data_IF_603657046014
#
_entry.id   IF_603657046014
#
_cell.length_a   1.000
_cell.length_b   1.000
_cell.length_c   1.000
_cell.angle_alpha   90.00
_cell.angle_beta   90.00
_cell.angle_gamma   90.00
#
_symmetry.space_group_name_H-M   'P 1'
#
loop_
_entity.id
_entity.type
_entity.pdbx_description
1 polymer ?
#
# COMPACT_ATOMS: atom_id res chain seq x y z
N UNK A 1 -7.13 -16.70 -9.87
CA UNK A 1 -6.73 -16.36 -8.15
C UNK A 1 -5.46 -15.51 -8.45
N UNK A 2 -5.25 -14.83 -7.92
CA UNK A 2 -4.41 -13.38 -7.76
C UNK A 2 -3.45 -13.67 -6.46
N UNK A 3 -2.13 -13.27 -6.12
CA UNK A 3 -1.74 -13.10 -5.42
C UNK A 3 -1.65 -11.45 -5.29
N UNK A 4 -1.62 -10.73 -3.65
CA UNK A 4 -2.47 -9.48 -3.40
C UNK A 4 -1.29 -8.98 -3.00
N UNK A 5 -0.43 -7.56 -2.65
CA UNK A 5 0.60 -6.69 -2.27
C UNK A 5 -0.64 -5.77 -1.75
N UNK A 6 -0.98 -5.38 -0.09
CA UNK A 6 -1.36 -3.97 -0.22
C UNK A 6 -0.37 -3.11 0.99
N UNK A 7 -0.26 -2.55 0.51
CA UNK A 7 0.46 -1.29 1.36
C UNK A 7 -0.42 -0.57 2.07
N UNK A 8 0.19 -0.30 3.63
CA UNK A 8 -0.96 0.21 4.74
C UNK A 8 -2.35 -1.04 4.78
N UNK A 9 -1.65 -2.01 4.33
CA UNK A 9 -3.18 -3.24 4.58
C UNK A 9 -3.80 -3.23 6.20
N UNK A 10 -2.70 -2.78 7.01
CA UNK A 10 -3.96 -2.77 8.12
C UNK A 10 -4.53 -1.80 8.87
N UNK A 11 -4.57 -0.67 7.84
CA UNK A 11 -6.02 0.27 7.61
C UNK A 11 -7.42 -0.14 7.21
N UNK A 12 -8.06 0.56 7.78
CA UNK A 12 -9.51 0.45 7.29
C UNK A 12 -9.97 -0.06 5.84
N UNK A 13 -9.26 0.80 5.39
CA UNK A 13 -9.12 0.23 3.79
C UNK A 13 -8.41 -1.09 3.37
N UNK A 14 -7.53 -1.28 3.92
CA UNK A 14 -6.71 -2.26 3.51
C UNK A 14 -7.68 -3.65 4.29
N UNK A 15 -7.42 -3.62 5.55
CA UNK A 15 -8.51 -4.67 5.96
C UNK A 15 -10.29 -4.81 5.56
N UNK A 16 -10.78 -4.00 5.17
CA UNK A 16 -12.11 -4.16 4.23
C UNK A 16 -11.86 -4.92 2.82
N UNK A 17 -10.83 -4.63 2.32
CA UNK A 17 -10.47 -5.27 0.84
C UNK A 17 -10.10 -6.19 0.77
N UNK A 18 -9.26 -6.82 1.54
CA UNK A 18 -8.84 -8.02 2.06
C UNK A 18 -9.93 -9.10 2.47
N UNK A 19 -10.60 -8.87 3.53
CA UNK A 19 -11.91 -9.48 3.93
C UNK A 19 -12.98 -9.67 2.62
N UNK A 20 -12.92 -8.59 1.77
CA UNK A 20 -14.05 -8.58 0.61
C UNK A 20 -13.06 -10.23 -0.07
N UNK A 21 -12.06 -9.79 -0.78
CA UNK A 21 -11.08 -10.80 -1.45
C UNK A 21 -11.55 -12.19 -0.94
N UNK A 22 -11.07 -12.73 0.19
CA UNK A 22 -11.41 -13.79 0.91
C UNK A 22 -12.76 -13.98 1.32
N UNK A 23 -13.63 -12.99 1.04
CA UNK A 23 -15.38 -13.74 1.00
C UNK A 23 -15.94 -14.08 -0.46
N UNK A 24 -15.04 -13.32 -1.56
CA UNK A 24 -15.53 -13.92 -2.94
C UNK A 24 -14.32 -14.85 -3.18
N UNK A 25 -13.26 -15.28 -2.47
CA UNK A 25 -12.14 -16.62 -3.21
C UNK A 25 -11.50 -15.88 -4.33
N UNK A 26 -11.28 -14.69 -4.33
CA UNK A 26 -10.55 -14.05 -5.62
C UNK A 26 -9.11 -14.16 -5.43
N UNK A 27 -8.43 -14.64 -4.38
CA UNK A 27 -7.49 -14.41 -3.80
C UNK A 27 -6.50 -16.61 -3.74
N UNK A 28 -5.24 -15.82 -4.26
CA UNK A 28 -3.93 -17.10 -3.93
C UNK A 28 -3.50 -17.13 -2.77
N UNK A 29 -2.88 -15.86 -2.87
CA UNK A 29 -2.13 -15.34 -1.18
C UNK A 29 -2.28 -13.40 -1.12
N UNK A 30 -2.60 -13.20 -0.08
CA UNK A 30 -3.02 -11.61 0.27
C UNK A 30 -1.69 -11.43 1.36
N UNK A 31 -0.51 -10.50 0.77
CA UNK A 31 0.22 -9.93 2.06
C UNK A 31 0.16 -8.73 2.21
N UNK A 32 -0.19 -8.43 3.12
CA UNK A 32 -0.03 -6.93 4.10
C UNK A 32 0.86 -6.49 4.76
N UNK A 33 1.01 -5.58 3.88
CA UNK A 33 2.71 -4.83 4.62
C UNK A 33 1.88 -3.68 5.05
N UNK A 34 3.10 -3.11 5.88
CA UNK A 34 2.60 -2.22 7.05
C UNK A 34 3.47 -1.85 8.51
N UNK A 35 3.81 -1.17 8.81
CA UNK A 35 4.81 -0.72 9.84
C UNK A 35 4.34 -1.25 11.17
N UNK A 36 2.77 -1.06 11.78
CA UNK A 36 2.11 -1.07 13.02
C UNK A 36 2.12 -2.69 13.17
N UNK A 37 2.77 -3.32 13.80
CA UNK A 37 2.93 -4.98 14.28
C UNK A 37 1.56 -5.11 15.03
N UNK A 38 1.35 -4.35 16.04
CA UNK A 38 0.57 -4.43 16.98
C UNK A 38 -1.05 -4.26 15.76
N UNK A 39 -1.40 -3.69 15.15
CA UNK A 39 -2.22 -3.69 14.43
C UNK A 39 -2.37 -4.38 13.20
N UNK A 40 -1.20 -5.52 12.60
CA UNK A 40 -1.08 -6.83 12.30
C UNK A 40 -1.71 -7.46 12.98
N UNK A 41 -1.11 -7.66 14.17
CA UNK A 41 -1.78 -9.18 15.59
C UNK A 41 -3.18 -8.39 15.71
N UNK A 42 -3.57 -7.82 16.01
CA UNK A 42 -5.24 -7.77 16.45
C UNK A 42 -5.97 -8.02 14.82
N UNK A 43 -5.54 -7.41 13.34
CA UNK A 43 -5.77 -7.86 12.32
C UNK A 43 -6.46 -9.41 12.13
N UNK A 44 -4.82 -10.50 12.64
CA UNK A 44 -4.76 -11.64 12.76
C UNK A 44 -6.09 -12.45 13.21
N UNK A 45 -6.06 -11.66 14.43
CA UNK A 45 -6.73 -12.37 15.36
C UNK A 45 -8.54 -12.42 15.16
N UNK A 46 -9.07 -11.46 14.06
CA UNK A 46 -10.43 -11.15 13.45
C UNK A 46 -10.41 -12.67 12.43
N UNK A 47 -11.75 -13.24 13.20
CA UNK A 47 -12.11 -13.98 12.61
C UNK A 47 -11.95 -14.74 10.98
N UNK A 48 -12.77 -14.04 10.46
CA UNK A 48 -12.30 -14.17 8.76
C UNK A 48 -10.71 -14.19 8.62
N UNK A 49 -10.09 -13.11 9.00
CA UNK A 49 -7.98 -13.91 8.61
C UNK A 49 -7.74 -14.80 9.61
N UNK A 50 -7.91 -14.94 10.63
CA UNK A 50 -8.40 -16.46 11.29
C UNK A 50 -8.00 -17.83 10.59
N UNK A 51 -9.39 -17.43 10.07
CA UNK A 51 -9.71 -18.36 9.14
C UNK A 51 -8.82 -18.81 7.83
N UNK A 52 -8.47 -17.39 7.51
CA UNK A 52 -7.62 -17.92 6.12
C UNK A 52 -6.33 -17.61 6.50
N UNK A 53 -5.78 -18.36 7.64
CA UNK A 53 -4.62 -17.70 8.06
C UNK A 53 -3.35 -18.49 6.80
N UNK A 54 -3.31 -19.73 6.19
CA UNK A 54 -2.84 -20.34 5.09
C UNK A 54 -2.57 -19.41 4.49
N UNK A 55 -3.30 -18.48 3.56
CA UNK A 55 -3.17 -17.75 2.45
C UNK A 55 -2.62 -16.08 2.99
N UNK A 56 -2.71 -15.41 4.34
CA UNK A 56 -2.26 -14.77 4.55
C UNK A 56 -1.03 -14.37 5.04
N UNK A 57 -0.47 -13.72 4.52
CA UNK A 57 0.77 -13.23 5.11
C UNK A 57 1.25 -11.83 5.33
N UNK A 58 1.95 -11.30 6.82
CA UNK A 58 1.62 -10.45 7.01
C UNK A 58 3.93 -9.53 6.85
N UNK A 59 3.86 -9.05 6.62
CA UNK A 59 5.36 -8.75 6.53
C UNK A 59 5.04 -7.00 7.60
N UNK A 60 6.15 -6.62 8.16
CA UNK A 60 6.26 -5.41 8.55
C UNK A 60 7.50 -4.67 8.03
N UNK A 61 7.15 -3.51 7.73
CA UNK A 61 8.08 -2.66 6.82
C UNK A 61 7.74 -1.13 6.44
N UNK A 62 8.38 -0.17 6.07
CA UNK A 62 8.04 1.07 5.76
C UNK A 62 7.78 1.24 4.42
N UNK A 63 7.00 1.76 3.57
CA UNK A 63 7.12 2.15 2.43
C UNK A 63 7.73 3.28 2.07
N UNK A 64 8.67 3.87 3.33
CA UNK A 64 9.88 4.54 2.90
C UNK A 64 11.12 3.57 2.60
N UNK A 65 11.08 2.26 2.59
CA UNK A 65 12.54 1.60 2.67
C UNK A 65 11.89 0.24 1.30
N UNK A 66 12.29 1.10 0.24
CA UNK A 66 12.08 0.42 -1.06
C UNK A 66 12.98 -1.18 -0.84
N UNK A 67 14.17 -1.39 -0.25
CA UNK A 67 14.77 -2.54 -0.28
C UNK A 67 13.42 -3.46 0.84
N UNK A 68 13.21 -2.87 1.67
CA UNK A 68 12.05 -3.85 1.93
C UNK A 68 11.06 -4.24 1.57
N UNK A 69 10.60 -3.40 0.53
CA UNK A 69 9.03 -3.40 -0.45
C UNK A 69 10.24 -4.51 -1.57
N UNK A 70 10.97 -4.07 -1.91
CA UNK A 70 11.22 -4.81 -3.20
C UNK A 70 11.33 -6.64 -2.66
N UNK A 71 12.09 -6.99 -1.36
CA UNK A 71 12.38 -8.24 -0.55
C UNK A 71 10.69 -8.93 -0.40
N UNK A 72 9.88 -7.83 0.40
CA UNK A 72 8.46 -8.74 0.55
C UNK A 72 7.98 -9.26 -0.81
N UNK A 73 8.34 -8.34 -2.18
CA UNK A 73 7.74 -8.49 -3.49
C UNK A 73 8.30 -10.01 -3.60
N UNK A 74 9.34 -10.09 -4.20
CA UNK A 74 10.15 -11.02 -4.57
C UNK A 74 9.84 -11.83 -4.02
N UNK A 75 10.08 -12.38 -2.72
CA UNK A 75 9.52 -13.50 -1.98
C UNK A 75 8.08 -14.46 -2.47
N UNK A 76 7.26 -13.68 -3.31
CA UNK A 76 5.73 -13.94 -2.97
C UNK A 76 5.43 -13.67 -4.67
N UNK A 77 6.03 -13.56 -5.32
CA UNK A 77 5.32 -13.43 -6.71
C UNK A 77 4.19 -12.56 -6.59
N UNK A 78 4.05 -11.33 -6.97
CA UNK A 78 3.04 -10.73 -6.46
C UNK A 78 2.30 -10.48 -8.24
N UNK A 79 0.84 -10.50 -8.27
CA UNK A 79 0.23 -10.05 -9.54
C UNK A 79 -0.38 -9.01 -9.30
N UNK A 80 -0.21 -8.27 -8.18
CA UNK A 80 -1.44 -7.17 -7.82
C UNK A 80 -0.83 -6.44 -6.59
N UNK A 81 -0.56 -5.09 -6.80
CA UNK A 81 -0.18 -4.08 -5.70
C UNK A 81 -1.23 -3.44 -5.21
N UNK A 82 -1.77 -3.13 -4.47
CA UNK A 82 -2.67 -1.98 -3.55
C UNK A 82 -1.58 -0.78 -3.04
N UNK A 83 -1.92 0.17 -3.47
CA UNK A 83 -0.96 1.30 -2.32
C UNK A 83 -2.15 1.97 -1.59
N UNK A 84 -2.34 1.69 -0.42
CA UNK A 84 -3.13 2.45 0.59
C UNK A 84 -2.84 3.05 1.54
N UNK A 85 -1.20 3.08 1.90
CA UNK A 85 -0.22 3.48 2.53
C UNK A 85 -0.02 5.03 2.59
N UNK A 86 -0.54 6.35 2.87
CA UNK A 86 -0.27 7.90 3.29
C UNK A 86 -0.49 8.04 4.93
N UNK A 87 0.03 9.01 4.99
CA UNK A 87 -0.11 10.16 5.63
C UNK A 87 -1.48 11.06 5.75
N UNK A 88 -2.35 10.93 5.83
CA UNK A 88 -3.78 11.71 5.44
C UNK A 88 -4.48 12.41 6.46
N UNK A 89 -3.93 13.11 7.76
CA UNK A 89 -4.51 13.81 8.31
C UNK A 89 -3.85 15.28 8.51
N UNK A 90 -5.13 16.06 7.84
CA UNK A 90 -4.28 17.36 7.40
C UNK A 90 -3.57 17.99 8.35
N UNK A 91 -3.86 18.57 9.75
CA UNK A 91 -3.05 18.83 10.78
C UNK A 91 -2.18 18.51 10.70
N UNK A 92 -2.09 17.19 10.83
CA UNK A 92 -0.66 16.29 10.88
C UNK A 92 0.40 16.24 9.99
N UNK A 93 0.09 16.29 8.80
CA UNK A 93 0.61 16.51 7.56
C UNK A 93 1.32 17.94 7.65
N UNK A 94 0.48 18.90 8.09
CA UNK A 94 1.27 19.90 7.98
C UNK A 94 2.30 20.28 9.10
N UNK A 95 2.49 19.91 10.44
CA UNK A 95 3.46 19.45 11.56
C UNK A 95 4.70 19.19 10.84
N UNK A 96 4.11 18.12 10.11
CA UNK A 96 5.07 16.77 10.11
C UNK A 96 5.54 16.93 8.52
N UNK A 97 5.80 18.40 7.40
CA UNK A 97 5.79 18.32 5.81
C UNK A 97 6.73 17.11 5.52
N UNK A 98 8.25 16.87 5.77
CA UNK A 98 8.78 15.91 5.85
C UNK A 98 8.53 14.64 5.66
N UNK A 99 8.22 14.12 6.60
CA UNK A 99 7.49 13.03 6.82
C UNK A 99 6.58 12.62 5.44
N UNK A 100 5.96 13.47 5.84
CA UNK A 100 4.28 13.53 5.02
C UNK A 100 4.95 13.37 3.04
N UNK A 101 6.24 14.16 2.98
CA UNK A 101 6.66 14.52 1.91
C UNK A 101 7.47 12.72 1.11
N UNK A 102 8.01 12.17 2.37
CA UNK A 102 8.73 11.00 2.21
C UNK A 102 7.66 9.66 2.25
N UNK A 103 7.13 9.69 3.03
CA UNK A 103 5.78 8.27 2.53
C UNK A 103 5.06 8.47 1.89
N UNK A 104 4.55 10.02 1.24
CA UNK A 104 3.36 10.12 0.34
C UNK A 104 4.10 10.30 -1.33
N UNK A 105 4.79 11.21 -1.41
CA UNK A 105 5.57 10.93 -2.34
C UNK A 105 6.82 9.80 -3.23
N UNK A 106 8.12 9.88 -1.95
CA UNK A 106 9.15 8.60 -1.87
C UNK A 106 8.64 7.28 -1.71
N UNK A 107 7.74 7.28 -1.07
CA UNK A 107 7.10 5.85 -0.52
C UNK A 107 6.61 5.31 -2.08
N UNK A 108 5.47 6.59 -2.25
CA UNK A 108 5.13 5.78 -3.79
C UNK A 108 5.82 5.58 -4.84
N UNK A 109 7.33 6.47 -5.11
CA UNK A 109 8.14 6.16 -6.04
C UNK A 109 8.65 4.47 -5.81
N UNK A 110 8.91 4.68 -4.80
CA UNK A 110 9.66 2.93 -3.79
C UNK A 110 8.74 2.20 -4.31
N UNK A 111 7.32 2.11 -4.37
CA UNK A 111 6.32 1.20 -4.54
C UNK A 111 6.44 1.21 -6.69
N UNK A 112 6.48 2.18 -6.66
CA UNK A 112 6.41 2.38 -8.58
C UNK A 112 7.95 0.83 -8.73
N UNK A 113 8.93 1.85 -8.03
CA UNK A 113 10.46 0.79 -8.68
C UNK A 113 10.55 -0.59 -8.53
N UNK A 114 10.09 -0.58 -6.84
CA UNK A 114 9.70 -1.89 -6.81
C UNK A 114 9.00 -2.52 -7.66
N UNK A 115 8.09 -2.73 -8.06
CA UNK A 115 7.19 -2.78 -8.71
C UNK A 115 7.50 -3.34 -10.16
N UNK A 116 8.15 -2.07 -10.94
CA UNK A 116 8.90 -2.63 -11.85
C UNK A 116 9.99 -3.31 -11.93
N UNK A 117 10.55 -3.41 -11.06
CA UNK A 117 11.61 -4.15 -10.66
C UNK A 117 11.43 -6.19 -10.48
N UNK A 118 10.48 -6.15 -9.85
CA UNK A 118 9.78 -7.27 -9.96
C UNK A 118 8.44 -7.64 -10.84
N UNK A 119 8.81 -6.75 -12.12
CA UNK A 119 7.50 -7.27 -13.06
C UNK A 119 6.36 -7.04 -12.89
N UNK A 120 5.82 -6.45 -11.48
CA UNK A 120 4.20 -6.53 -10.99
C UNK A 120 3.28 -5.33 -12.73
N UNK A 121 2.23 -6.48 -12.91
CA UNK A 121 2.05 -5.86 -14.10
C UNK A 121 0.73 -4.70 -13.92
N UNK A 122 0.33 -4.96 -12.76
CA UNK A 122 -0.52 -3.74 -12.13
C UNK A 122 -0.71 -3.44 -10.82
N UNK A 123 -0.46 -2.58 -10.64
CA UNK A 123 -0.62 -0.98 -9.57
C UNK A 123 -1.80 -0.39 -9.42
N UNK A 124 -2.45 -0.60 -8.22
CA UNK A 124 -3.56 0.07 -7.94
C UNK A 124 -2.97 1.08 -6.72
N UNK A 125 -3.19 2.65 -6.81
CA UNK A 125 -2.71 3.50 -5.95
C UNK A 125 -4.22 4.17 -5.51
N UNK A 126 -4.48 4.30 -4.06
CA UNK A 126 -5.74 5.45 -3.69
C UNK A 126 -5.49 6.71 -3.88
N UNK A 127 -5.92 7.42 -4.41
CA UNK A 127 -5.89 8.70 -4.28
C UNK A 127 -7.20 9.61 -3.94
N UNK A 128 -7.16 10.92 -3.61
CA UNK A 128 -8.14 11.68 -2.87
C UNK A 128 -9.17 12.74 -3.69
N UNK A 129 -10.16 13.34 -3.38
CA UNK A 129 -10.66 14.37 -3.60
C UNK A 129 -9.87 15.69 -3.72
N UNK A 130 -9.25 15.39 -2.68
CA UNK A 130 -8.07 16.46 -1.89
C UNK A 130 -6.79 16.93 -3.23
N UNK A 131 -6.54 15.77 -3.66
CA UNK A 131 -5.79 15.99 -5.21
C UNK A 131 -6.11 17.08 -6.40
N UNK A 132 -7.30 17.14 -5.82
CA UNK A 132 -7.76 17.93 -6.81
C UNK A 132 -7.88 19.87 -6.63
N UNK A 133 -7.18 20.45 -7.48
CA UNK A 133 -6.63 21.98 -6.90
C UNK A 133 -6.29 21.64 -6.13
N UNK A 134 -5.20 21.63 -5.10
CA UNK A 134 -4.86 21.33 -3.72
C UNK A 134 -4.20 22.25 -2.56
N UNK A 135 -4.86 22.41 -1.60
CA UNK A 135 -4.90 23.81 -0.51
C UNK A 135 -3.93 23.45 0.78
N UNK A 136 -3.24 22.23 0.77
CA UNK A 136 -3.03 21.93 1.63
C UNK A 136 -1.98 20.36 0.90
N UNK A 137 -1.04 20.19 2.33
CA UNK A 137 0.05 19.76 2.14
C UNK A 137 -0.01 18.04 1.81
N UNK A 138 -1.45 17.69 2.42
CA UNK A 138 -1.48 16.35 1.96
C UNK A 138 -2.47 16.11 0.61
N UNK A 139 -3.11 17.30 0.55
CA UNK A 139 -3.49 17.16 -1.29
C UNK A 139 -2.47 17.40 -2.24
N UNK A 140 -1.50 18.16 -1.75
CA UNK A 140 -0.12 18.65 -2.56
C UNK A 140 0.42 17.14 -3.04
N UNK A 141 0.93 16.71 -1.63
CA UNK A 141 1.24 14.77 -2.23
C UNK A 141 0.58 14.06 -2.44
N UNK A 142 -0.22 14.22 -2.65
CA UNK A 142 -1.66 12.77 -3.09
C UNK A 142 -1.45 13.12 -4.50
N UNK A 143 -1.72 14.46 -5.17
CA UNK A 143 -1.38 14.41 -6.29
C UNK A 143 -0.01 14.51 -7.04
N UNK A 144 1.19 15.24 -6.33
CA UNK A 144 2.55 14.42 -7.25
C UNK A 144 2.24 12.97 -7.32
N UNK A 145 1.77 12.32 -6.00
CA UNK A 145 1.79 10.63 -6.30
C UNK A 145 0.85 10.20 -7.26
N UNK A 146 -0.12 11.04 -7.49
CA UNK A 146 -0.78 10.61 -8.49
C UNK A 146 -0.20 10.71 -10.02
N UNK A 147 0.40 11.81 -10.13
CA UNK A 147 1.29 12.05 -11.32
C UNK A 147 2.86 11.38 -11.38
N UNK A 148 3.24 10.53 -10.38
CA UNK A 148 4.23 9.21 -10.58
C UNK A 148 3.78 7.97 -10.65
N UNK A 149 2.76 8.04 -10.08
CA UNK A 149 1.68 6.52 -11.05
C UNK A 149 1.17 6.59 -12.38
N UNK A 150 0.60 7.83 -12.96
CA UNK A 150 0.39 7.86 -14.08
C UNK A 150 1.41 7.71 -15.18
N UNK A 151 2.61 8.71 -14.66
CA UNK A 151 3.96 8.67 -15.74
C UNK A 151 4.68 7.23 -15.63
N UNK A 152 3.82 6.29 -14.60
CA UNK A 152 5.03 4.90 -14.43
C UNK A 152 4.53 3.77 -15.66
N UNK A 153 3.20 4.60 -16.59
CA UNK A 153 2.84 3.79 -17.34
C UNK A 153 3.94 4.01 -18.59
N UNK A 154 4.61 5.08 -18.56
CA UNK A 154 5.76 5.38 -19.76
C UNK A 154 7.03 4.67 -19.52
N UNK A 155 7.26 4.03 -18.36
CA UNK A 155 8.49 3.19 -17.93
C UNK A 155 8.47 1.54 -18.37
N UNK A 156 7.63 1.25 -19.06
CA UNK A 156 7.76 -0.21 -19.57
C UNK A 156 8.90 -0.34 -21.11
#
# INVERSE_FOLDING_TARGET
>A
MKTYFISGGTGSFGKELSSILLKNKLEKKIIIFSRDEFKQDQMKKLNIFKKNEKIMRYFIGDVRDKNRISQAMSENKIDIVIHAAALKQVHTTEYNPFETIKTNILGAQNIIESSLENNIKKVVALSTDKACSPINLYGATKLASDKLFTAANLFK
#
